data_IF_060067968055
#
_entry.id   IF_060067968055
#
_cell.length_a   1.000
_cell.length_b   1.000
_cell.length_c   1.000
_cell.angle_alpha   90.00
_cell.angle_beta   90.00
_cell.angle_gamma   90.00
#
_symmetry.space_group_name_H-M   'P 1'
#
loop_
_entity.id
_entity.type
_entity.pdbx_description
1 polymer ?
#
# COMPACT_ATOMS: atom_id res chain seq x y z
N UNK A 1 -1.85 32.44 -0.44
CA UNK A 1 -0.47 32.23 -1.05
C UNK A 1 -0.90 31.02 -0.52
N UNK A 2 -0.29 29.85 -1.67
CA UNK A 2 -0.13 28.98 -1.85
C UNK A 2 1.17 28.34 -1.16
N UNK A 3 1.71 27.54 -0.46
CA UNK A 3 3.19 26.90 -0.01
C UNK A 3 3.23 25.32 -0.39
N UNK A 4 4.17 24.88 -0.79
CA UNK A 4 4.13 23.86 -1.18
C UNK A 4 5.10 23.10 -0.43
N UNK A 5 5.40 21.83 0.34
CA UNK A 5 6.22 21.74 0.98
C UNK A 5 6.00 19.71 0.71
N UNK A 6 7.76 19.35 0.86
CA UNK A 6 7.96 17.70 0.75
C UNK A 6 8.31 17.12 2.09
N UNK A 7 7.66 16.23 2.18
CA UNK A 7 7.75 15.45 2.83
C UNK A 7 8.82 14.60 2.79
N UNK A 8 9.81 14.29 3.84
CA UNK A 8 11.86 13.87 3.60
C UNK A 8 11.56 12.41 4.31
N UNK A 9 10.26 11.85 4.58
CA UNK A 9 10.26 10.75 5.55
C UNK A 9 10.42 9.28 4.47
N UNK A 10 11.37 8.51 4.81
CA UNK A 10 11.41 7.38 4.20
C UNK A 10 10.02 6.20 4.88
N UNK A 11 9.62 5.57 4.24
CA UNK A 11 8.85 4.46 4.20
C UNK A 11 8.86 3.68 4.09
N UNK A 12 8.41 2.21 4.86
CA UNK A 12 8.64 0.97 4.39
C UNK A 12 7.68 0.76 3.14
N UNK A 13 7.51 -0.19 2.08
CA UNK A 13 6.81 -0.11 1.35
C UNK A 13 6.48 -2.33 0.94
N UNK A 14 5.68 -2.90 0.67
CA UNK A 14 6.20 -4.07 -0.03
C UNK A 14 5.48 -4.65 -0.83
N UNK A 15 5.16 -5.10 -2.16
CA UNK A 15 4.78 -5.00 -3.00
C UNK A 15 3.83 -6.82 -3.20
N UNK A 16 2.14 -6.24 -3.23
CA UNK A 16 1.48 -7.22 -3.00
C UNK A 16 1.44 -8.07 -4.20
N UNK A 17 1.62 -9.69 -3.86
CA UNK A 17 2.00 -10.70 -4.58
C UNK A 17 0.58 -11.35 -4.76
N UNK A 18 -0.25 -11.11 -4.33
CA UNK A 18 -1.34 -11.93 -4.48
C UNK A 18 -2.44 -12.96 -3.61
N UNK A 19 -1.16 -13.70 -2.76
CA UNK A 19 -1.14 -14.51 -2.22
C UNK A 19 -2.32 -14.51 -1.02
N UNK A 20 -2.88 -15.73 -0.38
CA UNK A 20 -3.61 -15.63 0.71
C UNK A 20 -2.80 -15.13 2.12
N UNK A 21 -1.34 -15.70 2.14
CA UNK A 21 -0.70 -15.28 3.13
C UNK A 21 -0.05 -13.96 3.26
N UNK A 22 -0.12 -13.22 2.42
CA UNK A 22 0.35 -11.67 2.06
C UNK A 22 -1.21 -11.29 2.55
N UNK A 23 -2.01 -11.71 1.71
CA UNK A 23 -3.35 -10.79 2.56
C UNK A 23 -3.72 -11.20 4.03
N UNK A 24 -3.51 -12.10 4.12
CA UNK A 24 -3.64 -12.43 6.00
C UNK A 24 -2.69 -11.71 6.72
N UNK A 25 -1.24 -11.26 6.35
CA UNK A 25 -0.17 -10.83 6.80
C UNK A 25 -0.57 -9.00 7.09
N UNK A 26 -1.49 -8.48 6.16
CA UNK A 26 -2.12 -7.19 6.14
C UNK A 26 -3.44 -7.04 6.32
N UNK A 27 -4.02 -8.04 6.66
CA UNK A 27 -5.73 -8.16 7.28
C UNK A 27 -6.30 -7.80 5.98
N UNK A 28 -5.96 -8.40 4.57
CA UNK A 28 -6.65 -8.14 3.44
C UNK A 28 -7.57 -9.08 3.31
N UNK A 29 -8.73 -8.86 3.14
CA UNK A 29 -10.27 -9.83 3.13
C UNK A 29 -9.95 -10.20 1.01
N UNK A 30 -10.41 -10.97 1.08
CA UNK A 30 -10.29 -12.02 -0.17
C UNK A 30 -12.03 -12.18 -0.56
N UNK A 31 -12.39 -11.54 -1.09
CA UNK A 31 -13.35 -12.38 -1.87
C UNK A 31 -13.71 -13.65 -2.84
N UNK A 32 -14.43 -14.41 -2.22
CA UNK A 32 -14.31 -15.96 -3.01
C UNK A 32 -14.75 -15.49 -4.47
N UNK A 33 -15.81 -14.69 -4.60
CA UNK A 33 -16.78 -14.31 -5.64
C UNK A 33 -16.04 -13.24 -7.29
N UNK A 34 -14.72 -13.01 -6.80
CA UNK A 34 -14.30 -12.30 -8.10
C UNK A 34 -12.63 -11.34 -7.61
N UNK A 35 -11.73 -12.51 -7.33
CA UNK A 35 -10.47 -12.23 -7.25
C UNK A 35 -9.99 -10.77 -6.81
N UNK A 36 -10.98 -9.90 -5.84
CA UNK A 36 -11.04 -8.56 -5.05
C UNK A 36 -10.14 -9.12 -3.65
N UNK A 37 -9.01 -8.53 -3.38
CA UNK A 37 -8.37 -8.15 -2.24
C UNK A 37 -8.75 -7.06 -1.67
N UNK A 38 -9.41 -6.74 -0.84
CA UNK A 38 -9.44 -5.18 0.13
C UNK A 38 -8.47 -5.00 1.44
N UNK A 39 -7.53 -3.98 1.55
CA UNK A 39 -6.83 -3.93 2.51
C UNK A 39 -7.84 -2.81 3.24
N UNK A 40 -7.88 -3.12 4.99
CA UNK A 40 -8.90 -1.94 5.59
C UNK A 40 -7.80 -0.96 5.89
N UNK A 41 -8.04 0.14 6.00
CA UNK A 41 -7.22 1.69 5.92
C UNK A 41 -8.18 2.63 6.25
N UNK A 42 -7.55 3.64 7.66
CA UNK A 42 -7.99 4.77 7.82
C UNK A 42 -9.27 5.40 7.69
N UNK A 43 -9.36 5.19 6.11
CA UNK A 43 -9.67 5.93 5.12
C UNK A 43 -10.88 4.74 4.21
N UNK A 44 -11.29 3.74 5.11
CA UNK A 44 -12.11 2.63 4.40
C UNK A 44 -11.16 1.92 3.68
N UNK A 45 -11.91 0.60 3.31
CA UNK A 45 -11.51 -0.24 2.50
C UNK A 45 -10.92 -0.17 1.11
N UNK A 46 -9.67 -0.39 0.95
CA UNK A 46 -9.24 0.41 -0.70
C UNK A 46 -8.77 -1.03 -1.15
N UNK A 47 -8.89 -1.45 -2.36
CA UNK A 47 -9.19 -2.43 -3.12
C UNK A 47 -7.49 -2.24 -3.76
N UNK A 48 -6.96 -4.02 -3.39
CA UNK A 48 -5.55 -3.96 -3.16
C UNK A 48 -5.60 -5.18 -4.65
N UNK A 49 -4.26 -5.44 -5.42
CA UNK A 49 -4.24 -5.97 -6.62
C UNK A 49 -2.91 -6.35 -6.72
N UNK A 50 -2.69 -7.52 -7.18
CA UNK A 50 -1.34 -7.90 -7.60
C UNK A 50 -0.14 -7.34 -8.03
N UNK A 51 0.97 -6.77 -7.28
CA UNK A 51 2.12 -5.66 -8.06
C UNK A 51 1.41 -4.18 -7.76
N UNK A 52 0.19 -3.74 -6.65
CA UNK A 52 0.36 -3.05 -6.35
C UNK A 52 0.89 -2.87 -4.49
N UNK A 53 1.06 -1.47 -4.11
CA UNK A 53 2.38 -1.60 -2.56
C UNK A 53 1.34 -1.36 -1.73
N UNK A 54 1.87 -2.32 -1.13
CA UNK A 54 1.30 -1.69 0.60
C UNK A 54 2.41 -0.92 1.32
N UNK A 55 2.21 0.21 1.69
CA UNK A 55 2.76 1.43 2.43
C UNK A 55 2.41 1.16 3.70
N UNK A 56 3.17 1.54 5.18
CA UNK A 56 3.51 1.20 6.11
C UNK A 56 3.94 2.28 7.16
N UNK A 57 2.92 3.41 7.56
CA UNK A 57 3.44 4.35 8.02
C UNK A 57 3.63 4.18 9.54
N UNK A 58 3.92 5.32 10.22
CA UNK A 58 4.89 5.40 11.29
C UNK A 58 4.30 5.04 12.83
N UNK A 59 2.69 4.94 12.39
CA UNK A 59 1.99 4.79 13.43
C UNK A 59 1.47 3.19 13.52
N UNK A 60 2.02 2.48 12.20
CA UNK A 60 1.97 1.37 11.53
C UNK A 60 0.24 1.22 10.88
N UNK A 61 0.50 2.15 10.45
CA UNK A 61 -0.90 2.46 9.54
C UNK A 61 -0.94 1.56 8.08
N UNK A 62 -1.92 1.18 7.06
CA UNK A 62 -1.43 0.51 6.39
C UNK A 62 -2.12 1.45 4.73
N UNK A 63 -1.59 1.55 3.64
CA UNK A 63 -2.51 1.90 2.81
C UNK A 63 -1.98 1.17 1.54
N UNK A 64 -2.48 1.35 0.08
CA UNK A 64 -2.19 1.17 -1.17
C UNK A 64 -1.47 1.62 -1.81
N UNK A 65 -0.96 1.89 -2.84
CA UNK A 65 -0.24 2.41 -3.56
C UNK A 65 -0.35 1.65 -5.06
N UNK A 66 -0.73 2.04 -5.91
CA UNK A 66 -0.85 1.49 -7.47
C UNK A 66 0.76 1.88 -7.68
N UNK A 67 0.95 0.48 -8.22
CA UNK A 67 2.38 -0.08 -8.88
C UNK A 67 3.13 1.58 -9.64
N UNK A 68 2.44 1.52 -10.47
CA UNK A 68 2.65 3.15 -12.08
C UNK A 68 2.95 4.63 -10.91
N UNK A 69 2.01 4.66 -9.61
CA UNK A 69 2.02 5.58 -8.42
C UNK A 69 3.27 5.55 -7.88
N UNK A 70 3.59 4.35 -7.36
CA UNK A 70 5.11 4.63 -6.34
C UNK A 70 6.06 4.35 -7.45
N UNK A 71 6.33 3.94 -8.58
CA UNK A 71 7.12 4.10 -9.23
C UNK A 71 7.93 5.45 -9.84
N UNK A 72 6.70 6.10 -9.55
CA UNK A 72 7.28 7.94 -10.04
C UNK A 72 7.45 8.85 -9.00
N UNK A 73 6.80 8.11 -7.48
CA UNK A 73 7.16 8.95 -6.68
C UNK A 73 8.09 8.52 -5.61
N UNK A 74 8.30 7.20 -5.49
CA UNK A 74 9.06 7.13 -4.34
C UNK A 74 10.77 5.94 -5.27
N UNK A 75 12.14 6.32 -4.84
CA UNK A 75 13.33 5.65 -4.96
C UNK A 75 13.33 5.11 -3.85
N UNK A 76 13.88 3.33 -4.21
CA UNK A 76 14.67 2.96 -3.47
C UNK A 76 15.44 3.55 -2.11
N UNK A 77 15.51 3.96 -0.84
CA UNK A 77 16.45 4.49 -0.28
C UNK A 77 17.45 3.47 0.48
N UNK A 78 18.57 3.68 0.19
CA UNK A 78 19.57 2.81 0.57
C UNK A 78 19.71 2.24 2.41
N UNK A 79 19.67 1.88 2.80
CA UNK A 79 19.81 1.23 4.22
C UNK A 79 20.27 1.40 5.34
#
# INVERSE_FOLDING_TARGET
>A
MSKTYRKIATIKAEQFDGTPEMALKYGAIQFPSGFQSYLETKEGDMKINKGDWIATGVAGEHWVIKDDIFKKTYEEADK
#
